data_IF_901852828817
#
_entry.id   IF_901852828817
#
_cell.length_a   1.000
_cell.length_b   1.000
_cell.length_c   1.000
_cell.angle_alpha   90.00
_cell.angle_beta   90.00
_cell.angle_gamma   90.00
#
_symmetry.space_group_name_H-M   'P 1'
#
loop_
_entity.id
_entity.type
_entity.pdbx_description
1 polymer ?
#
# COMPACT_ATOMS: atom_id res chain seq x y z
N UNK A 1 1.04 11.90 16.68
CA UNK A 1 1.30 11.75 15.44
C UNK A 1 0.40 11.70 14.07
N UNK A 2 0.46 11.78 13.01
CA UNK A 2 -0.20 11.32 11.88
C UNK A 2 -0.87 10.08 11.92
N UNK A 3 -1.96 9.41 11.23
CA UNK A 3 -1.65 8.68 10.60
C UNK A 3 -1.68 8.48 9.32
N UNK A 4 -1.41 7.26 8.76
CA UNK A 4 -1.61 6.63 7.58
C UNK A 4 -2.06 5.12 6.99
N UNK A 5 -2.34 5.59 5.40
CA UNK A 5 -2.57 4.44 4.59
C UNK A 5 -1.76 3.75 4.34
N UNK A 6 -1.22 2.60 4.89
CA UNK A 6 0.06 1.31 3.70
C UNK A 6 -1.06 0.88 2.76
N UNK A 7 -0.23 0.73 1.51
CA UNK A 7 -1.36 0.44 0.38
C UNK A 7 0.45 -1.00 0.15
N UNK A 8 -0.16 -2.39 -0.19
CA UNK A 8 0.48 -3.65 -0.18
C UNK A 8 0.27 -3.85 -1.65
N UNK A 9 1.04 -3.42 -3.13
CA UNK A 9 0.78 -3.52 -4.19
C UNK A 9 2.01 -4.47 -4.51
N UNK A 10 0.86 -5.81 -4.63
CA UNK A 10 1.70 -7.15 -5.11
C UNK A 10 1.52 -7.08 -6.38
N UNK A 11 0.58 -6.63 -7.33
CA UNK A 11 0.51 -6.79 -9.41
C UNK A 11 -0.20 -5.61 -9.06
N UNK A 12 0.48 -4.98 -10.23
CA UNK A 12 -0.03 -3.46 -10.88
C UNK A 12 0.29 -2.51 -10.21
N UNK A 13 0.09 -1.00 -10.82
CA UNK A 13 0.63 -0.20 -10.05
C UNK A 13 -0.46 0.82 -9.62
N UNK A 14 -1.39 0.86 -11.29
CA UNK A 14 -2.48 2.04 -11.42
C UNK A 14 -3.23 2.10 -10.57
N UNK A 15 -4.27 0.81 -10.62
CA UNK A 15 -4.90 0.84 -9.48
C UNK A 15 -4.68 1.66 -7.78
N UNK A 16 -3.82 1.14 -7.30
CA UNK A 16 -3.21 1.35 -5.90
C UNK A 16 -2.93 2.58 -5.89
N UNK A 17 -2.35 3.40 -6.99
CA UNK A 17 -2.08 4.85 -7.09
C UNK A 17 -2.97 5.80 -7.02
N UNK A 18 -4.12 5.12 -7.95
CA UNK A 18 -5.48 6.18 -8.06
C UNK A 18 -6.28 6.00 -6.51
N UNK A 19 -6.15 5.03 -5.73
CA UNK A 19 -6.40 5.02 -4.43
C UNK A 19 -5.82 5.81 -3.55
N UNK A 20 -4.25 5.82 -3.82
CA UNK A 20 -3.80 6.67 -3.23
C UNK A 20 -3.39 8.16 -3.28
N UNK A 21 -3.80 8.38 -4.16
CA UNK A 21 -4.48 9.47 -4.75
C UNK A 21 -5.50 10.18 -3.47
N UNK A 22 -6.75 9.52 -4.06
CA UNK A 22 -7.98 9.76 -2.91
C UNK A 22 -7.91 9.92 -1.53
N UNK A 23 -6.97 8.89 -1.26
CA UNK A 23 -6.72 9.39 0.28
C UNK A 23 -5.75 10.67 0.55
N UNK A 24 -4.98 11.04 0.00
CA UNK A 24 -3.71 11.77 0.02
C UNK A 24 -4.64 13.02 -0.44
N UNK A 25 -5.79 12.97 -1.18
CA UNK A 25 -6.78 14.27 -1.09
C UNK A 25 -7.61 14.26 -0.13
N UNK A 26 -7.99 13.48 0.86
CA UNK A 26 -8.35 13.43 1.78
C UNK A 26 -7.92 13.67 3.13
N UNK A 27 -6.11 14.23 2.87
CA UNK A 27 -5.72 14.42 3.97
C UNK A 27 -5.22 13.60 4.85
N UNK A 28 -5.05 11.99 4.60
CA UNK A 28 -4.57 10.92 4.73
C UNK A 28 -3.31 10.40 4.11
N UNK A 29 -1.89 10.78 4.91
CA UNK A 29 -0.31 10.41 4.03
C UNK A 29 -0.58 8.99 3.72
N UNK A 30 -0.25 8.41 2.34
CA UNK A 30 -0.13 7.19 1.85
C UNK A 30 0.91 6.51 2.00
N UNK A 31 1.94 5.43 2.44
CA UNK A 31 2.50 4.97 1.79
C UNK A 31 2.22 3.55 0.76
N UNK A 32 2.94 3.41 -0.45
CA UNK A 32 2.70 2.75 -1.28
C UNK A 32 4.39 1.89 -1.24
N UNK A 33 4.21 0.69 -0.80
CA UNK A 33 4.98 -0.68 -0.77
C UNK A 33 4.76 -1.40 -1.79
N UNK A 34 5.90 -1.05 -2.85
CA UNK A 34 5.19 -2.10 -4.17
C UNK A 34 6.65 -2.97 -4.42
N UNK A 35 5.81 -4.13 -4.67
CA UNK A 35 6.45 -5.58 -5.28
C UNK A 35 7.44 -5.55 -6.52
N UNK A 36 8.83 -5.91 -6.08
CA UNK A 36 9.83 -5.61 -7.34
C UNK A 36 9.98 -3.99 -7.81
N UNK A 37 10.42 -3.84 -8.96
CA UNK A 37 11.01 -2.82 -9.55
C UNK A 37 10.44 -2.25 -10.41
N UNK A 38 9.89 -1.02 -10.66
CA UNK A 38 9.15 -0.44 -11.83
C UNK A 38 10.05 0.38 -12.30
N UNK A 39 10.06 0.38 -13.65
CA UNK A 39 10.94 1.40 -14.41
C UNK A 39 11.17 3.13 -14.01
N UNK A 40 11.93 3.86 -14.27
CA UNK A 40 12.31 4.90 -13.52
C UNK A 40 10.90 6.03 -13.90
N UNK A 41 10.40 6.12 -15.45
CA UNK A 41 9.53 6.55 -15.76
C UNK A 41 8.27 6.63 -14.95
N UNK A 42 8.06 5.18 -14.78
CA UNK A 42 6.68 4.93 -13.69
C UNK A 42 6.93 5.19 -12.09
N UNK A 43 7.93 5.26 -12.21
CA UNK A 43 8.28 5.33 -10.15
C UNK A 43 8.32 7.07 -10.56
N UNK A 44 8.50 7.91 -11.06
CA UNK A 44 8.66 9.58 -11.32
C UNK A 44 6.74 9.57 -11.07
N UNK A 45 6.45 9.43 -11.78
CA UNK A 45 4.67 9.00 -12.03
C UNK A 45 3.85 8.74 -10.68
N UNK A 46 4.65 8.27 -9.97
CA UNK A 46 4.07 8.05 -8.57
C UNK A 46 4.48 8.41 -7.88
N UNK A 47 5.92 9.17 -7.45
CA UNK A 47 6.36 9.55 -6.29
C UNK A 47 6.20 11.29 -6.94
N UNK A 48 5.58 11.94 -7.73
CA UNK A 48 5.35 13.61 -7.72
C UNK A 48 4.23 13.92 -6.73
N UNK A 49 3.50 13.49 -5.91
CA UNK A 49 2.43 14.08 -5.40
C UNK A 49 2.78 14.19 -4.02
N UNK A 50 2.79 15.13 -3.27
CA UNK A 50 2.27 15.32 -1.73
C UNK A 50 1.61 14.55 -1.36
N UNK A 51 1.99 14.15 -0.23
CA UNK A 51 1.35 12.74 0.80
C UNK A 51 1.48 11.50 0.36
N UNK A 52 1.98 11.15 -0.54
CA UNK A 52 2.21 9.91 -0.97
C UNK A 52 3.68 9.26 -1.16
N UNK A 53 4.31 8.33 -0.57
CA UNK A 53 5.56 7.95 -0.67
C UNK A 53 5.25 6.99 -1.00
N UNK A 54 6.68 6.58 -2.19
CA UNK A 54 6.75 5.08 -2.64
C UNK A 54 8.06 3.91 -2.21
N UNK A 55 7.92 2.90 -1.52
CA UNK A 55 9.02 2.03 -1.24
C UNK A 55 8.73 0.60 -2.35
N UNK A 56 10.03 0.72 -3.13
CA UNK A 56 10.21 -0.44 -3.64
C UNK A 56 11.04 -1.75 -2.89
N UNK A 57 10.56 -2.71 -2.96
CA UNK A 57 11.22 -4.01 -2.23
C UNK A 57 11.40 -5.18 -3.25
N UNK A 58 12.52 -5.88 -3.10
CA UNK A 58 12.68 -7.28 -3.91
C UNK A 58 11.43 -8.33 -3.60
N UNK A 59 11.36 -8.90 -4.75
CA UNK A 59 10.75 -9.70 -4.64
C UNK A 59 10.32 -10.82 -3.52
N UNK A 60 11.65 -10.83 -3.03
CA UNK A 60 11.94 -12.23 -2.20
C UNK A 60 11.24 -11.51 -0.82
N UNK A 61 11.99 -9.97 -0.66
CA UNK A 61 11.74 -9.56 0.85
C UNK A 61 10.37 -8.97 1.33
N UNK A 62 9.35 -8.56 -0.05
CA UNK A 62 8.57 -8.31 0.15
C UNK A 62 7.85 -8.85 1.22
N UNK A 63 7.17 -9.65 1.56
CA UNK A 63 6.37 -10.18 2.77
C UNK A 63 6.75 -9.83 3.42
N UNK A 64 7.94 -10.11 3.89
CA UNK A 64 9.01 -9.81 5.67
C UNK A 64 8.73 -7.71 5.63
N UNK A 65 8.84 -7.13 4.57
CA UNK A 65 8.70 -5.69 4.54
C UNK A 65 7.44 -5.48 4.80
N UNK A 66 6.28 -6.35 4.05
CA UNK A 66 5.23 -5.73 4.38
C UNK A 66 4.39 -6.55 6.10
N UNK A 67 5.05 -7.74 6.18
CA UNK A 67 4.48 -7.88 8.03
C UNK A 67 5.25 -6.88 8.85
N UNK A 68 6.27 -5.96 8.73
CA UNK A 68 7.07 -5.17 9.68
C UNK A 68 6.79 -4.24 9.35
N UNK A 69 5.82 -3.29 8.49
CA UNK A 69 5.49 -2.37 8.00
C UNK A 69 4.00 -2.31 8.48
N UNK A 70 3.30 -3.41 8.14
CA UNK A 70 1.87 -3.42 9.51
C UNK A 70 2.31 -3.40 10.60
N UNK A 71 2.90 -4.09 11.02
CA UNK A 71 3.18 -4.77 12.81
C UNK A 71 3.77 -3.32 13.47
N UNK A 72 4.50 -2.78 12.86
CA UNK A 72 5.26 -1.35 13.38
C UNK A 72 4.16 -0.18 13.50
N UNK A 73 3.18 0.04 12.20
CA UNK A 73 2.56 1.46 12.27
C UNK A 73 1.42 1.08 12.47
N UNK A 74 0.76 -0.52 12.98
CA UNK A 74 -0.06 -1.06 14.04
C UNK A 74 0.10 -0.76 15.53
N UNK A 75 1.02 -1.04 15.70
CA UNK A 75 1.84 -1.09 17.36
C UNK A 75 2.25 0.69 17.54
N UNK A 76 2.13 1.46 16.52
CA UNK A 76 2.44 2.48 17.03
C UNK A 76 1.15 3.65 16.94
N UNK A 77 0.43 3.11 16.75
CA UNK A 77 -1.18 2.87 16.27
C UNK A 77 -1.41 4.53 15.18
N UNK A 78 -0.53 4.38 14.56
CA UNK A 78 -0.70 4.91 13.16
C UNK A 78 -1.21 4.33 12.04
N UNK A 79 -1.33 3.45 11.79
CA UNK A 79 -1.89 2.54 10.70
C UNK A 79 -3.64 2.70 10.63
N UNK A 80 -3.76 3.73 9.99
CA UNK A 80 -5.19 4.05 9.95
C UNK A 80 -6.04 2.50 8.73
N UNK A 81 -5.36 2.65 7.62
CA UNK A 81 -5.94 2.10 6.36
C UNK A 81 -5.08 0.97 5.87
N UNK A 82 -4.74 0.07 6.09
CA UNK A 82 -4.39 -1.12 4.69
C UNK A 82 -5.07 -1.22 3.52
N UNK A 83 -4.41 -1.20 2.60
CA UNK A 83 -4.77 -1.89 0.90
C UNK A 83 -4.02 -2.80 0.13
N UNK A 84 -4.87 -3.51 -0.08
CA UNK A 84 -3.86 -4.91 -0.94
C UNK A 84 -4.51 -4.76 -2.05
N UNK A 85 -3.68 -5.28 -3.11
CA UNK A 85 -3.63 -5.78 -4.30
C UNK A 85 -4.09 -7.30 -4.72
N UNK A 86 -3.48 -8.02 -3.47
CA UNK A 86 -3.84 -9.96 -3.82
C UNK A 86 -4.84 -10.02 -2.51
N UNK A 87 -5.80 -10.62 -2.83
CA UNK A 87 -6.80 -11.77 -1.85
C UNK A 87 -6.33 -12.43 -0.98
N UNK A 88 -5.08 -13.17 -1.38
CA UNK A 88 -4.32 -13.71 0.13
C UNK A 88 -3.88 -12.71 0.96
N UNK A 89 -3.02 -11.39 0.74
CA UNK A 89 -2.43 -10.83 1.36
C UNK A 89 -3.67 -10.25 2.48
N UNK A 90 -5.35 -9.81 2.36
CA UNK A 90 -6.26 -9.59 2.99
C UNK A 90 -6.46 -10.64 3.88
N UNK A 91 -6.43 -12.07 3.48
CA UNK A 91 -6.83 -12.92 4.85
C UNK A 91 -5.59 -13.19 5.67
N UNK A 92 -4.00 -12.76 5.61
CA UNK A 92 -3.39 -13.19 5.85
C UNK A 92 -3.45 -11.70 7.38
N UNK A 93 -3.66 -10.78 6.28
CA UNK A 93 -3.66 -9.62 7.64
C UNK A 93 -5.00 -8.97 8.24
N UNK A 94 -6.30 -9.70 7.39
CA UNK A 94 -7.38 -8.89 8.37
C UNK A 94 -7.48 -9.36 9.47
N UNK A 95 -7.19 -10.99 10.65
CA UNK A 95 -6.83 -11.04 11.63
C UNK A 95 -6.46 -9.65 12.38
N UNK A 96 -5.37 -9.45 12.45
CA UNK A 96 -4.36 -8.73 13.27
C UNK A 96 -4.55 -7.01 12.57
N UNK A 97 -5.59 -6.36 11.40
CA UNK A 97 -5.90 -5.63 10.99
C UNK A 97 -7.45 -5.41 11.91
N UNK A 98 -8.20 -6.33 11.95
CA UNK A 98 -9.36 -6.28 13.15
C UNK A 98 -8.62 -6.39 14.73
N UNK A 99 -7.84 -6.79 15.20
CA UNK A 99 -7.36 -6.31 16.85
C UNK A 99 -6.83 -4.95 16.50
N UNK A 100 -6.26 -4.70 15.63
CA UNK A 100 -5.86 -2.71 15.55
C UNK A 100 -6.78 -1.93 15.27
N UNK A 101 -8.05 -2.18 14.72
CA UNK A 101 -9.08 -1.43 14.33
C UNK A 101 -8.61 -0.73 12.95
N UNK A 102 -8.09 -1.27 12.40
CA UNK A 102 -7.45 -1.14 10.78
C UNK A 102 -8.23 -1.49 9.46
N UNK A 103 -8.67 -0.48 9.11
CA UNK A 103 -9.42 -0.52 8.16
C UNK A 103 -8.84 -1.19 6.94
N UNK A 104 -9.38 -2.20 6.24
CA UNK A 104 -8.69 -3.30 5.50
C UNK A 104 -9.23 -2.84 4.17
N UNK A 105 -9.17 -2.39 3.10
CA UNK A 105 -9.60 -2.55 1.59
C UNK A 105 -8.87 -3.42 0.47
N UNK A 106 -9.80 -4.03 -0.43
CA UNK A 106 -8.97 -4.96 -1.77
C UNK A 106 -8.91 -4.15 -2.43
N UNK A 107 -8.00 -3.88 -3.38
CA UNK A 107 -8.18 -3.18 -4.80
C UNK A 107 -8.04 -4.08 -6.16
N UNK A 108 -8.98 -4.04 -6.53
CA UNK A 108 -9.06 -4.86 -7.61
C UNK A 108 -8.24 -4.14 -8.97
N UNK A 109 -7.65 -4.70 -9.56
CA UNK A 109 -6.44 -4.37 -10.47
C UNK A 109 -7.84 -4.16 -11.94
N UNK A 110 -8.59 -3.51 -12.14
CA UNK A 110 -9.86 -3.68 -13.38
C UNK A 110 -8.99 -3.08 -14.43
N UNK A 111 -7.86 -2.18 -14.63
CA UNK A 111 -7.19 -2.23 -15.77
C UNK A 111 -6.21 -2.85 -16.10
N UNK A 112 -6.13 -3.86 -16.79
CA UNK A 112 -5.20 -4.57 -17.22
C UNK A 112 -5.13 -4.20 -18.69
N UNK A 113 -4.27 -2.50 -18.59
CA UNK A 113 -3.03 -2.60 -19.96
C UNK A 113 -2.68 -2.90 -20.43
N UNK A 114 -2.74 -3.94 -20.86
CA UNK A 114 -1.61 -5.12 -21.84
C UNK A 114 -0.40 -4.27 -22.48
N UNK A 115 0.64 -4.30 -22.22
CA UNK A 115 1.61 -3.55 -23.10
C UNK A 115 1.85 -5.04 -24.01
#
# INVERSE_FOLDING_TARGET
MSPIALSLVERGWQGPREHALKLAASGTPVLLLVKGYVGNEIRDLIQKYDGIRVVFVHHALFRLAAWGRVAWYSFTGRLKILTVTRERALREFTLWCRLFRVETHFIRNENRVRF
#
